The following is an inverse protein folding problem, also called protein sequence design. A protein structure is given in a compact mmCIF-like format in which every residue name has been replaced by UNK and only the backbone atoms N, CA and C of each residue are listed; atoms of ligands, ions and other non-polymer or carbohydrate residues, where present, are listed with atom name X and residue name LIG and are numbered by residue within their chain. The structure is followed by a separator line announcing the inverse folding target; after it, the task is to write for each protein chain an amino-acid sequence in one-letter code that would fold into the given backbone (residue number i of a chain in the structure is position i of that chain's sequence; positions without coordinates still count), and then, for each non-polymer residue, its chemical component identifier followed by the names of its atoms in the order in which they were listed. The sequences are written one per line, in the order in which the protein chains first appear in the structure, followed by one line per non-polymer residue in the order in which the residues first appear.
data_IF_369698937903
#
_entry.id   IF_369698937903
#
_cell.length_a   1.000
_cell.length_b   1.000
_cell.length_c   1.000
_cell.angle_alpha   90.00
_cell.angle_beta   90.00
_cell.angle_gamma   90.00
#
_symmetry.space_group_name_H-M   'P 1'
#
loop_
_entity.id
_entity.type
_entity.pdbx_description
1 polymer ?
#
# COMPACT_ATOMS: atom_id res chain seq x y z
N UNK A 1 -28.78 -12.28 29.42
CA UNK A 1 -29.23 -11.68 30.22
C UNK A 1 -30.99 -12.15 29.82
N UNK A 2 -31.54 -11.83 28.85
CA UNK A 2 -32.68 -12.07 28.37
C UNK A 2 -33.09 -13.77 27.83
N UNK A 3 -31.84 -14.53 27.97
CA UNK A 3 -31.67 -16.14 27.98
C UNK A 3 -32.24 -16.53 29.13
N UNK A 4 -31.76 -15.82 30.59
CA UNK A 4 -31.17 -16.19 31.92
C UNK A 4 -33.18 -15.52 32.44
N UNK A 5 -33.84 -14.76 31.58
CA UNK A 5 -35.04 -14.17 32.41
C UNK A 5 -36.41 -15.34 31.80
N UNK A 6 -35.76 -15.86 30.46
CA UNK A 6 -36.70 -16.55 29.82
C UNK A 6 -36.92 -18.50 30.53
N UNK A 7 -35.44 -18.48 31.01
CA UNK A 7 -35.29 -19.94 31.75
C UNK A 7 -35.78 -19.75 32.95
N UNK A 8 -35.75 -18.27 33.93
CA UNK A 8 -36.53 -18.56 35.80
C UNK A 8 -38.06 -18.42 35.13
N UNK A 9 -38.50 -17.86 33.99
CA UNK A 9 -39.82 -17.86 33.63
C UNK A 9 -40.67 -19.42 33.58
N UNK A 10 -39.69 -20.08 32.45
CA UNK A 10 -40.35 -21.45 32.18
C UNK A 10 -40.52 -22.27 33.99
N UNK A 11 -39.92 -21.83 35.14
CA UNK A 11 -39.55 -22.90 36.17
C UNK A 11 -40.74 -22.16 37.16
N UNK A 12 -41.84 -21.76 37.11
CA UNK A 12 -42.73 -21.38 37.96
C UNK A 12 -44.11 -21.94 37.41
N UNK A 13 -44.61 -22.46 37.99
CA UNK A 13 -46.00 -23.22 38.60
C UNK A 13 -47.01 -22.81 38.32
N UNK A 14 -47.09 -21.53 39.00
CA UNK A 14 -48.56 -20.67 39.09
C UNK A 14 -48.26 -19.48 37.74
N UNK A 15 -49.73 -20.24 37.03
CA UNK A 15 -49.73 -19.34 36.03
C UNK A 15 -50.44 -18.06 36.01
N UNK A 16 -50.82 -17.53 36.93
CA UNK A 16 -51.37 -16.13 36.94
C UNK A 16 -50.05 -15.32 37.37
N UNK A 17 -49.40 -15.67 38.54
CA UNK A 17 -48.33 -15.51 39.08
C UNK A 17 -47.02 -14.82 37.65
N UNK A 18 -46.75 -16.13 36.74
CA UNK A 18 -46.40 -16.32 35.87
C UNK A 18 -47.09 -15.21 34.47
N UNK A 19 -48.19 -15.30 34.61
CA UNK A 19 -48.68 -14.14 33.08
C UNK A 19 -47.99 -12.57 33.88
N UNK A 20 -48.53 -12.46 34.78
CA UNK A 20 -48.09 -11.47 35.56
C UNK A 20 -46.74 -10.83 35.88
N UNK A 21 -45.70 -11.00 35.75
CA UNK A 21 -44.43 -11.43 35.92
C UNK A 21 -44.17 -11.45 34.29
N UNK A 22 -44.40 -11.89 33.47
CA UNK A 22 -44.11 -11.94 32.01
C UNK A 22 -44.32 -10.60 31.68
N UNK A 23 -45.59 -10.05 32.04
CA UNK A 23 -46.04 -8.70 31.21
C UNK A 23 -44.83 -7.67 32.20
N UNK A 24 -44.62 -7.55 33.33
CA UNK A 24 -43.51 -7.22 33.90
C UNK A 24 -42.31 -6.55 33.38
N UNK A 25 -41.64 -8.10 33.36
CA UNK A 25 -40.94 -8.36 32.94
C UNK A 25 -40.00 -7.76 30.86
N UNK A 26 -41.35 -8.65 30.41
CA UNK A 26 -41.58 -8.01 28.75
C UNK A 26 -41.92 -6.25 28.74
N UNK A 27 -42.62 -6.06 29.46
CA UNK A 27 -42.81 -4.80 29.01
C UNK A 27 -41.75 -3.09 29.89
N UNK A 28 -41.59 -3.46 30.88
CA UNK A 28 -40.58 -3.04 31.36
C UNK A 28 -39.28 -3.31 31.52
N UNK A 29 -38.91 -4.54 31.89
CA UNK A 29 -37.06 -4.83 31.97
C UNK A 29 -36.40 -5.00 30.55
N UNK A 30 -37.54 -5.50 29.58
CA UNK A 30 -36.70 -5.42 28.18
C UNK A 30 -36.35 -4.28 27.55
N UNK A 31 -37.91 -3.45 27.80
CA UNK A 31 -37.26 -1.57 27.17
C UNK A 31 -36.49 -0.77 28.00
N UNK A 32 -36.12 -1.22 29.32
CA UNK A 32 -35.37 -0.84 29.87
C UNK A 32 -33.95 -1.63 29.67
N UNK A 33 -33.84 -2.93 29.35
CA UNK A 33 -32.53 -2.85 28.87
C UNK A 33 -32.18 -2.60 27.76
N UNK A 34 -32.53 -2.58 26.60
CA UNK A 34 -32.87 -2.24 25.17
C UNK A 34 -32.55 -0.19 25.38
N UNK A 35 -33.37 0.17 26.03
CA UNK A 35 -32.84 1.80 26.45
C UNK A 35 -31.36 1.72 27.13
N UNK A 36 -31.05 0.61 28.02
CA UNK A 36 -29.98 0.59 28.17
C UNK A 36 -28.30 0.74 27.52
N UNK A 37 -29.09 -0.49 26.43
CA UNK A 37 -28.02 -1.01 25.42
C UNK A 37 -27.72 0.22 24.23
N UNK A 38 -29.02 1.13 24.30
CA UNK A 38 -28.84 1.51 23.22
C UNK A 38 -28.11 3.07 23.82
N UNK A 39 -28.30 3.50 25.13
CA UNK A 39 -27.52 4.84 25.86
C UNK A 39 -26.37 4.35 26.29
N UNK A 40 -25.60 2.74 26.11
CA UNK A 40 -23.94 3.07 26.16
C UNK A 40 -23.76 2.65 24.82
N UNK A 41 -24.06 2.28 23.77
CA UNK A 41 -23.43 2.45 22.42
C UNK A 41 -23.65 4.17 21.81
N UNK A 42 -24.87 5.10 22.58
CA UNK A 42 -24.86 6.11 22.05
C UNK A 42 -23.56 6.89 22.79
N UNK A 43 -23.22 6.45 23.86
CA UNK A 43 -22.32 7.41 25.02
C UNK A 43 -20.94 6.50 24.00
N UNK A 44 -20.73 5.28 23.80
CA UNK A 44 -19.44 4.76 23.20
C UNK A 44 -19.61 5.62 21.68
N UNK A 45 -20.48 5.66 20.50
CA UNK A 45 -20.16 6.35 19.82
C UNK A 45 -19.86 8.11 19.78
N UNK A 46 -20.40 8.59 20.87
CA UNK A 46 -20.15 9.60 21.31
C UNK A 46 -18.14 9.80 21.58
N UNK A 47 -17.90 9.36 22.65
CA UNK A 47 -16.87 8.92 22.78
C UNK A 47 -15.84 9.18 21.89
N UNK A 48 -15.98 7.73 20.99
CA UNK A 48 -14.95 7.74 19.98
C UNK A 48 -14.89 8.61 18.41
N UNK A 49 -16.40 9.18 18.56
CA UNK A 49 -16.32 10.42 17.47
C UNK A 49 -15.49 11.89 17.63
N UNK A 50 -15.25 11.80 19.30
CA UNK A 50 -14.42 13.08 19.97
C UNK A 50 -12.98 13.16 19.37
N UNK A 51 -12.79 11.86 18.78
CA UNK A 51 -11.14 11.54 18.02
C UNK A 51 -11.50 10.94 16.97
N UNK A 52 -11.48 12.05 16.24
CA UNK A 52 -11.34 12.35 14.71
C UNK A 52 -10.18 11.05 14.01
N UNK A 53 -10.42 10.36 12.75
CA UNK A 53 -9.47 9.93 12.52
C UNK A 53 -9.11 9.98 11.02
N UNK A 54 -8.39 11.40 10.76
CA UNK A 54 -7.92 11.89 9.65
C UNK A 54 -6.80 10.76 8.71
N UNK A 55 -6.27 10.01 9.34
CA UNK A 55 -5.19 8.91 8.72
C UNK A 55 -5.88 8.04 7.71
N UNK A 56 -7.48 7.72 7.74
CA UNK A 56 -8.28 7.13 7.22
C UNK A 56 -8.68 7.52 5.90
N UNK A 57 -7.99 8.70 5.62
CA UNK A 57 -8.23 9.22 4.36
C UNK A 57 -6.94 9.43 3.20
N UNK A 58 -6.05 8.72 3.69
CA UNK A 58 -4.80 8.15 3.28
C UNK A 58 -4.49 6.62 3.50
N UNK A 59 -5.40 5.55 3.94
CA UNK A 59 -5.05 4.25 3.37
C UNK A 59 -4.83 4.51 1.77
N UNK A 60 -3.77 3.14 1.75
CA UNK A 60 -3.35 2.82 0.49
C UNK A 60 -3.76 1.50 0.22
N UNK A 61 -4.18 1.30 -0.86
CA UNK A 61 -4.30 -0.11 -1.30
C UNK A 61 -3.85 -0.54 -2.73
N UNK A 62 -2.97 -1.82 -2.75
CA UNK A 62 -2.41 -1.72 -3.72
C UNK A 62 -2.65 -3.46 -3.84
N UNK A 63 -2.87 -3.74 -5.41
CA UNK A 63 -3.17 -4.84 -5.97
C UNK A 63 -2.43 -4.89 -7.45
N UNK A 64 -2.24 -6.16 -8.12
CA UNK A 64 -1.94 -6.53 -9.70
C UNK A 64 -3.03 -7.33 -10.36
N UNK A 65 -3.06 -6.64 -11.72
CA UNK A 65 -4.76 -7.37 -12.45
C UNK A 65 -3.86 -7.26 -13.82
N UNK A 66 -4.48 -8.56 -14.71
CA UNK A 66 -3.50 -8.58 -16.29
C UNK A 66 -4.87 -7.54 -16.71
N UNK A 67 -4.11 -6.98 -17.97
CA UNK A 67 -3.51 -5.90 -18.24
C UNK A 67 -5.30 -6.26 -19.18
N UNK A 68 -5.76 -6.98 -19.55
CA UNK A 68 -7.18 -7.10 -20.10
C UNK A 68 -8.59 -7.12 -19.17
N UNK A 69 -7.76 -7.13 -17.74
CA UNK A 69 -8.97 -7.21 -16.82
C UNK A 69 -9.37 -5.94 -16.19
N UNK A 70 -7.95 -4.89 -16.53
CA UNK A 70 -8.25 -3.42 -16.25
C UNK A 70 -9.56 -2.38 -16.84
N UNK A 71 -10.20 -2.02 -15.68
CA UNK A 71 -11.47 -1.73 -15.94
C UNK A 71 -11.19 0.08 -15.76
N UNK A 72 -11.12 0.77 -17.17
CA UNK A 72 -10.15 2.48 -17.17
C UNK A 72 -11.93 3.11 -16.73
N UNK A 73 -12.94 2.69 -15.97
CA UNK A 73 -13.95 3.29 -15.08
C UNK A 73 -13.71 3.30 -13.95
N UNK A 74 -13.12 2.57 -13.03
CA UNK A 74 -12.90 2.22 -11.69
C UNK A 74 -12.38 3.82 -11.02
N UNK A 75 -13.32 4.43 -10.17
CA UNK A 75 -12.86 5.54 -9.30
C UNK A 75 -12.14 5.06 -8.19
N UNK A 76 -11.61 3.73 -8.07
CA UNK A 76 -10.63 3.56 -6.98
C UNK A 76 -9.15 2.82 -7.12
N UNK A 77 -9.24 2.31 -7.74
CA UNK A 77 -7.73 1.37 -8.49
C UNK A 77 -7.47 1.98 -9.93
N UNK A 78 -6.26 2.47 -9.40
CA UNK A 78 -5.70 3.28 -10.87
C UNK A 78 -4.15 2.50 -11.25
N UNK A 79 -3.51 2.44 -12.44
CA UNK A 79 -2.55 2.29 -12.46
C UNK A 79 -1.49 2.61 -12.02
N UNK A 80 -0.12 2.43 -11.52
CA UNK A 80 0.99 3.19 -10.73
C UNK A 80 1.55 4.45 -12.54
N UNK A 81 2.07 3.77 -13.37
CA UNK A 81 2.02 4.37 -14.41
C UNK A 81 0.86 3.83 -15.48
N UNK A 82 0.15 5.47 -16.14
CA UNK A 82 -0.46 5.51 -17.27
C UNK A 82 0.02 4.15 -18.27
N UNK A 83 1.41 4.77 -18.87
CA UNK A 83 2.23 3.59 -19.76
C UNK A 83 2.24 2.11 -19.45
N UNK A 84 1.62 1.78 -18.62
CA UNK A 84 1.78 0.17 -18.14
C UNK A 84 0.16 -0.55 -19.01
N UNK A 85 -0.52 0.41 -19.10
CA UNK A 85 -1.86 0.17 -19.66
C UNK A 85 -1.49 0.29 -21.39
N UNK A 86 -0.75 0.85 -21.70
CA UNK A 86 -0.51 1.31 -22.84
C UNK A 86 0.19 -0.35 -23.71
N UNK A 87 0.19 -0.52 -25.15
CA UNK A 87 0.63 -1.25 -25.71
C UNK A 87 2.23 -1.18 -26.02
N UNK A 88 2.92 -1.88 -25.52
CA UNK A 88 4.57 -1.06 -25.65
C UNK A 88 4.91 -1.97 -26.66
N UNK A 89 4.54 -1.45 -28.20
CA UNK A 89 5.60 -2.54 -29.00
C UNK A 89 7.23 -2.06 -29.72
N UNK A 90 7.60 -2.70 -29.38
CA UNK A 90 9.05 -2.71 -29.36
C UNK A 90 9.35 -2.15 -31.40
N UNK A 91 10.03 -1.08 -31.16
CA UNK A 91 10.58 -1.19 -32.36
C UNK A 91 11.98 -1.62 -33.19
N UNK A 92 11.75 -2.41 -33.93
CA UNK A 92 12.92 -3.31 -34.89
C UNK A 92 14.21 -2.22 -34.73
N UNK A 93 13.80 -1.07 -35.12
CA UNK A 93 14.95 0.05 -35.08
C UNK A 93 15.58 0.12 -34.01
N UNK A 94 15.40 0.70 -32.34
CA UNK A 94 15.41 0.87 -31.39
C UNK A 94 16.42 -0.81 -31.29
N UNK A 95 15.99 -1.79 -31.48
CA UNK A 95 16.57 -2.80 -31.39
C UNK A 95 17.75 -2.85 -31.73
N UNK A 96 18.15 -2.51 -33.38
CA UNK A 96 19.17 -2.56 -33.72
C UNK A 96 19.73 -1.88 -33.64
N UNK A 97 19.57 -0.39 -33.04
CA UNK A 97 20.41 1.05 -32.58
C UNK A 97 20.78 0.60 -31.28
N UNK A 98 20.50 -0.26 -30.54
CA UNK A 98 20.59 -0.85 -29.04
C UNK A 98 21.95 -1.30 -29.35
N UNK A 99 21.67 -2.20 -30.33
CA UNK A 99 22.62 -3.45 -30.50
C UNK A 99 24.06 -3.18 -30.87
N UNK A 100 23.69 -2.24 -31.80
CA UNK A 100 24.81 -0.94 -32.29
C UNK A 100 25.65 -0.60 -31.81
N UNK A 101 24.98 0.28 -30.57
CA UNK A 101 25.79 1.01 -29.39
C UNK A 101 25.87 0.16 -28.31
N UNK A 102 26.31 -0.93 -28.04
CA UNK A 102 26.10 -2.27 -26.92
C UNK A 102 25.06 -1.41 -25.79
N UNK A 103 24.09 -1.22 -26.17
CA UNK A 103 23.33 -0.05 -24.98
C UNK A 103 22.07 -1.23 -24.77
N UNK A 104 21.90 -2.02 -23.48
CA UNK A 104 21.14 -2.76 -22.96
C UNK A 104 19.82 -2.06 -23.31
N UNK A 105 19.03 -2.63 -24.17
CA UNK A 105 17.54 -2.34 -24.23
C UNK A 105 16.37 -3.06 -23.41
N UNK A 106 15.31 -2.43 -22.96
CA UNK A 106 14.39 -2.94 -22.18
C UNK A 106 13.61 -3.33 -22.84
N UNK A 107 13.26 -4.54 -22.79
CA UNK A 107 12.14 -5.65 -24.00
C UNK A 107 10.63 -5.24 -23.32
N UNK A 108 10.31 -5.49 -22.14
CA UNK A 108 8.93 -5.81 -21.74
C UNK A 108 9.67 -5.47 -19.85
N UNK A 109 8.64 -6.04 -19.38
CA UNK A 109 8.25 -5.78 -17.25
C UNK A 109 7.37 -7.47 -17.25
N UNK A 110 8.34 -8.36 -16.77
CA UNK A 110 7.59 -9.72 -16.45
C UNK A 110 6.81 -9.03 -15.18
N UNK A 111 5.66 -10.17 -14.46
CA UNK A 111 5.93 -10.45 -13.00
C UNK A 111 6.01 -11.76 -12.42
N UNK A 112 6.83 -12.03 -11.33
CA UNK A 112 6.99 -13.58 -11.13
C UNK A 112 6.44 -13.47 -9.84
N UNK A 113 5.23 -14.43 -9.83
CA UNK A 113 4.41 -15.21 -9.18
C UNK A 113 4.77 -15.87 -7.69
N UNK A 114 6.18 -15.86 -7.52
CA UNK A 114 6.57 -16.32 -6.28
C UNK A 114 7.19 -15.80 -5.12
N UNK A 115 7.63 -16.28 -4.06
CA UNK A 115 7.58 -16.29 -2.70
C UNK A 115 8.91 -15.15 -2.53
N UNK A 116 8.84 -14.22 -1.73
CA UNK A 116 10.21 -13.32 -1.48
C UNK A 116 11.38 -14.18 -1.13
N UNK A 117 11.23 -15.33 -0.73
CA UNK A 117 13.35 -15.95 -0.35
C UNK A 117 13.32 -16.56 -2.07
N UNK A 118 12.78 -16.69 -2.93
CA UNK A 118 13.11 -17.26 -4.07
C UNK A 118 13.38 -15.80 -4.95
N UNK A 119 12.34 -14.73 -4.51
CA UNK A 119 12.65 -13.68 -5.37
C UNK A 119 14.18 -12.75 -5.23
N UNK A 120 14.71 -13.35 -3.90
CA UNK A 120 15.76 -12.45 -3.30
C UNK A 120 16.92 -13.42 -3.75
N UNK A 121 17.22 -14.74 -4.37
CA UNK A 121 17.72 -15.10 -5.52
C UNK A 121 18.04 -15.13 -6.43
N UNK A 122 17.07 -14.58 -7.15
CA UNK A 122 17.26 -14.24 -8.73
C UNK A 122 18.61 -13.28 -9.03
N UNK A 123 19.63 -14.11 -9.68
CA UNK A 123 21.00 -13.33 -10.56
C UNK A 123 20.24 -12.80 -11.37
N UNK A 124 20.67 -11.32 -11.10
CA UNK A 124 21.07 -10.00 -12.13
C UNK A 124 21.58 -10.08 -13.24
N UNK A 125 22.81 -10.97 -13.10
CA UNK A 125 23.92 -10.62 -14.09
C UNK A 125 23.82 -12.17 -14.58
N UNK A 126 22.57 -13.54 -14.86
CA UNK A 126 21.94 -14.43 -15.24
C UNK A 126 21.69 -14.52 -16.65
N UNK A 127 22.21 -15.30 -17.54
CA UNK A 127 21.69 -14.79 -19.01
C UNK A 127 20.43 -15.81 -19.06
N UNK A 128 20.14 -15.56 -20.08
CA UNK A 128 18.52 -16.89 -20.21
C UNK A 128 18.60 -16.85 -22.31
N UNK A 129 18.20 -17.54 -22.77
CA UNK A 129 17.81 -17.80 -23.40
C UNK A 129 16.47 -17.59 -24.26
N UNK A 130 16.25 -16.64 -25.54
CA UNK A 130 15.06 -16.34 -25.74
C UNK A 130 15.44 -16.57 -27.71
N UNK A 131 14.11 -16.13 -28.15
CA UNK A 131 13.75 -16.62 -29.61
C UNK A 131 13.31 -15.33 -29.98
N UNK A 132 13.89 -14.26 -30.67
CA UNK A 132 12.79 -13.49 -31.08
C UNK A 132 12.47 -13.57 -32.50
N UNK A 133 11.13 -13.38 -32.94
CA UNK A 133 10.40 -14.00 -34.21
C UNK A 133 9.96 -12.76 -34.95
N UNK A 134 10.33 -12.56 -36.13
CA UNK A 134 10.02 -11.57 -37.05
C UNK A 134 9.61 -12.01 -38.31
N UNK A 135 9.39 -11.09 -39.25
CA UNK A 135 8.08 -11.35 -40.29
C UNK A 135 8.90 -12.80 -41.58
N UNK A 136 10.37 -11.90 -41.19
CA UNK A 136 11.82 -12.90 -42.33
C UNK A 136 12.44 -14.23 -41.47
N UNK A 137 12.63 -14.14 -40.22
CA UNK A 137 13.04 -15.24 -39.81
C UNK A 137 12.64 -15.47 -38.06
N UNK A 138 13.59 -16.16 -37.24
CA UNK A 138 13.90 -16.57 -35.60
C UNK A 138 14.90 -16.07 -35.35
N UNK A 139 15.65 -15.48 -34.53
CA UNK A 139 17.03 -14.92 -34.33
C UNK A 139 16.79 -15.73 -32.54
N UNK A 140 18.18 -16.24 -32.62
CA UNK A 140 18.34 -16.37 -30.88
C UNK A 140 18.84 -14.84 -30.43
N UNK A 141 18.31 -15.03 -29.46
CA UNK A 141 18.98 -13.65 -28.50
C UNK A 141 19.19 -14.17 -26.85
N UNK A 142 19.45 -13.44 -26.12
CA UNK A 142 20.30 -13.69 -24.80
C UNK A 142 19.43 -12.27 -24.23
N UNK A 143 18.94 -12.92 -23.08
CA UNK A 143 17.98 -11.68 -21.99
C UNK A 143 18.72 -11.84 -20.84
N UNK A 144 18.31 -11.30 -20.26
CA UNK A 144 19.26 -10.63 -18.34
C UNK A 144 17.94 -10.16 -17.83
N UNK A 145 17.68 -10.81 -16.86
CA UNK A 145 16.14 -10.01 -15.64
C UNK A 145 17.01 -9.58 -14.85
N UNK A 146 16.63 -7.80 -14.67
CA UNK A 146 16.54 -6.74 -13.89
C UNK A 146 15.44 -6.71 -12.54
N UNK A 147 15.85 -6.29 -11.76
CA UNK A 147 14.82 -5.68 -10.67
C UNK A 147 14.33 -4.69 -11.00
N UNK A 148 12.90 -4.14 -11.59
CA UNK A 148 12.14 -3.47 -11.40
C UNK A 148 11.95 -2.25 -10.76
N UNK A 149 12.41 -1.15 -10.63
CA UNK A 149 12.54 -0.62 -9.06
C UNK A 149 11.36 0.93 -9.39
N UNK A 150 11.29 1.54 -10.59
CA UNK A 150 10.66 2.06 -10.76
C UNK A 150 8.96 2.11 -10.00
N UNK A 151 8.68 1.24 -9.65
CA UNK A 151 7.61 0.98 -8.93
C UNK A 151 7.79 1.45 -7.41
N UNK A 152 8.94 1.03 -7.04
CA UNK A 152 9.10 1.31 -5.45
C UNK A 152 9.70 2.73 -5.20
N UNK A 153 10.58 2.88 -6.80
CA UNK A 153 10.89 5.09 -6.88
C UNK A 153 9.34 5.33 -6.52
N UNK A 154 8.38 4.90 -7.21
CA UNK A 154 6.72 6.08 -6.99
C UNK A 154 6.07 5.71 -5.40
N UNK A 155 6.88 4.42 -4.40
CA UNK A 155 6.36 5.18 -3.70
C UNK A 155 7.52 6.04 -2.43
N UNK A 156 8.69 5.68 -3.02
CA UNK A 156 9.54 6.89 -2.41
C UNK A 156 9.63 8.16 -2.46
N UNK A 157 8.66 8.75 -3.67
CA UNK A 157 8.16 9.79 -4.45
C UNK A 157 6.93 10.41 -3.34
N UNK A 158 6.05 9.00 -3.16
CA UNK A 158 5.00 9.55 -2.72
C UNK A 158 5.43 10.08 -0.89
N UNK A 159 6.20 9.08 -0.42
CA UNK A 159 6.79 9.68 0.92
C UNK A 159 7.53 10.69 1.02
N UNK A 160 7.90 11.12 0.07
CA UNK A 160 8.48 12.65 -0.06
C UNK A 160 7.12 13.47 -0.20
N UNK A 161 6.61 13.82 -0.76
CA UNK A 161 5.25 14.22 -0.81
C UNK A 161 4.41 14.09 0.99
N UNK A 162 4.21 13.07 1.55
CA UNK A 162 3.60 12.76 2.61
C UNK A 162 4.85 14.13 3.29
N UNK A 163 5.50 14.07 3.59
CA UNK A 163 6.93 15.01 4.35
C UNK A 163 6.54 16.33 4.05
N UNK A 164 6.24 16.87 2.52
CA UNK A 164 6.13 18.28 2.35
C UNK A 164 4.57 18.50 2.53
N UNK A 165 3.43 17.93 3.16
CA UNK A 165 2.84 18.20 3.61
C UNK A 165 2.07 18.07 4.92
N UNK A 166 3.34 17.65 5.79
CA UNK A 166 2.86 17.16 6.80
C UNK A 166 2.12 16.43 7.45
N UNK A 167 1.83 15.71 6.79
CA UNK A 167 1.14 14.30 7.70
C UNK A 167 1.80 13.19 7.22
N UNK A 168 1.72 12.11 8.51
CA UNK A 168 2.40 11.39 9.35
C UNK A 168 2.29 10.43 8.29
N UNK A 169 3.86 9.67 7.54
CA UNK A 169 3.90 8.48 6.79
C UNK A 169 3.52 7.03 8.03
N UNK A 170 2.71 6.28 7.36
CA UNK A 170 2.60 4.94 7.40
C UNK A 170 3.25 3.91 6.42
N UNK A 171 3.63 2.97 6.82
CA UNK A 171 4.18 1.94 5.77
C UNK A 171 3.25 1.42 4.95
N UNK A 172 3.65 1.53 3.62
CA UNK A 172 2.54 1.05 3.21
C UNK A 172 2.83 -0.71 2.13
N UNK A 173 1.65 -1.20 2.59
CA UNK A 173 2.20 -2.80 2.38
C UNK A 173 1.50 -2.81 1.42
N UNK A 174 2.97 -3.29 0.28
CA UNK A 174 2.77 -3.13 -1.08
C UNK A 174 3.73 -4.65 -1.30
N UNK A 175 2.70 -6.01 -1.21
CA UNK A 175 2.97 -6.86 -1.26
C UNK A 175 3.80 -7.77 -3.17
N UNK A 176 3.70 -6.42 -3.92
CA UNK A 176 3.28 -7.11 -5.27
C UNK A 176 4.82 -6.63 -6.24
N UNK A 177 5.73 -5.24 -5.72
CA UNK A 177 6.40 -4.20 -6.84
C UNK A 177 7.23 -5.07 -6.72
N UNK A 178 8.25 -5.58 -5.86
CA UNK A 178 9.12 -6.50 -5.73
C UNK A 178 9.52 -7.03 -6.59
N UNK A 179 8.13 -7.90 -6.84
CA UNK A 179 8.14 -9.27 -8.14
C UNK A 179 8.33 -8.93 -9.79
N UNK A 180 8.08 -7.66 -9.71
CA UNK A 180 8.17 -7.31 -11.47
C UNK A 180 9.58 -7.20 -11.96
N UNK A 181 10.14 -7.80 -13.04
CA UNK A 181 11.65 -7.64 -13.34
C UNK A 181 11.48 -7.42 -14.96
N UNK A 182 12.43 -5.95 -15.46
CA UNK A 182 12.77 -5.98 -16.69
C UNK A 182 13.46 -6.67 -17.29
N UNK A 183 13.10 -6.93 -18.72
CA UNK A 183 13.89 -8.29 -19.60
C UNK A 183 14.74 -7.53 -20.41
N UNK A 184 16.00 -7.19 -20.20
CA UNK A 184 17.04 -6.42 -20.99
C UNK A 184 17.56 -7.66 -22.34
N UNK A 185 17.43 -7.13 -23.20
CA UNK A 185 18.09 -7.36 -24.06
C UNK A 185 19.59 -7.25 -24.00
N UNK A 186 20.55 -8.68 -24.22
CA UNK A 186 21.95 -8.55 -23.90
C UNK A 186 22.66 -8.84 -25.28
N UNK A 187 22.65 -9.35 -26.23
CA UNK A 187 23.39 -9.98 -27.31
C UNK A 187 22.32 -10.90 -28.22
N UNK A 188 22.15 -10.36 -29.51
CA UNK A 188 21.40 -11.11 -30.40
C UNK A 188 22.94 -11.79 -31.29
N UNK A 189 22.50 -13.10 -31.60
CA UNK A 189 24.35 -13.55 -32.76
C UNK A 189 23.87 -13.46 -33.94
N UNK A 190 22.77 -13.12 -34.71
CA UNK A 190 22.72 -12.18 -35.90
C UNK A 190 22.38 -10.73 -35.96
N UNK A 191 22.53 -10.54 -37.47
CA UNK A 191 22.76 -8.99 -37.76
C UNK A 191 21.02 -9.06 -38.24
N UNK A 192 20.69 -7.93 -37.71
CA UNK A 192 19.11 -7.99 -37.36
C UNK A 192 18.68 -6.46 -38.59
N UNK A 193 17.85 -6.97 -39.53
CA UNK A 193 17.60 -5.67 -40.52
C UNK A 193 16.60 -5.04 -39.66
N UNK A 194 16.63 -3.50 -39.92
CA UNK A 194 15.93 -2.34 -39.63
C UNK A 194 14.09 -2.59 -39.58
N UNK A 195 14.01 -2.87 -40.98
CA UNK A 195 12.85 -2.63 -41.81
C UNK A 195 11.81 -3.87 -41.59
N UNK A 196 12.34 -5.29 -40.74
CA UNK A 196 11.51 -6.45 -40.10
C UNK A 196 10.46 -5.71 -38.74
N UNK A 197 9.54 -6.65 -39.03
CA UNK A 197 8.32 -6.02 -38.07
C UNK A 197 8.77 -7.65 -36.67
N UNK A 198 8.72 -7.43 -35.69
CA UNK A 198 8.67 -8.20 -34.22
C UNK A 198 7.35 -8.55 -34.31
N UNK A 199 7.01 -9.85 -34.63
CA UNK A 199 5.79 -10.31 -34.39
C UNK A 199 5.56 -10.84 -32.78
N UNK A 200 6.45 -12.08 -32.11
CA UNK A 200 6.55 -12.63 -30.92
C UNK A 200 8.21 -12.41 -30.20
N UNK A 201 8.33 -12.35 -29.18
CA UNK A 201 9.38 -12.73 -28.44
C UNK A 201 9.06 -13.54 -27.66
N UNK A 202 10.22 -14.66 -27.08
CA UNK A 202 9.85 -15.90 -26.36
C UNK A 202 11.06 -16.25 -25.82
N UNK A 203 11.14 -16.72 -24.69
CA UNK A 203 12.28 -16.75 -23.67
C UNK A 203 12.44 -17.52 -22.45
N UNK A 204 13.00 -18.47 -22.14
CA UNK A 204 12.65 -19.20 -21.35
C UNK A 204 13.53 -18.82 -19.44
N UNK A 205 12.94 -18.76 -18.77
CA UNK A 205 13.42 -18.29 -17.25
C UNK A 205 13.93 -19.91 -16.73
N UNK A 206 14.02 -20.72 -17.20
CA UNK A 206 14.51 -22.23 -16.75
C UNK A 206 13.25 -22.16 -15.33
N UNK A 207 14.04 -22.35 -14.16
CA UNK A 207 13.58 -22.28 -12.92
C UNK A 207 12.36 -21.42 -12.55
N UNK A 208 12.53 -19.74 -13.19
CA UNK A 208 11.48 -19.26 -12.74
C UNK A 208 10.40 -19.12 -13.77
N UNK A 209 10.48 -19.97 -14.63
CA UNK A 209 9.45 -20.11 -15.51
C UNK A 209 8.06 -20.18 -15.41
N UNK A 210 7.97 -21.51 -14.35
CA UNK A 210 6.98 -21.79 -13.75
C UNK A 210 6.01 -20.44 -12.95
N UNK A 211 6.71 -19.55 -12.53
CA UNK A 211 6.05 -18.52 -11.93
C UNK A 211 6.25 -17.11 -13.11
N UNK A 212 6.52 -17.55 -14.30
CA UNK A 212 6.18 -16.20 -15.19
C UNK A 212 5.08 -15.76 -15.21
N UNK A 213 4.54 -14.33 -15.22
CA UNK A 213 3.59 -14.04 -15.70
C UNK A 213 3.63 -12.82 -16.44
N UNK A 214 2.43 -12.94 -17.47
CA UNK A 214 2.65 -11.68 -18.68
C UNK A 214 1.69 -10.72 -18.57
N UNK A 215 1.96 -9.32 -18.92
CA UNK A 215 0.52 -8.31 -18.59
C UNK A 215 0.10 -8.22 -17.53
N UNK A 216 0.85 -8.20 -16.67
CA UNK A 216 -0.04 -7.83 -15.45
C UNK A 216 0.66 -6.41 -15.00
N UNK A 217 -0.09 -5.92 -14.64
CA UNK A 217 0.00 -4.36 -14.19
C UNK A 217 -0.20 -4.26 -12.30
N UNK A 218 0.57 -3.24 -11.91
CA UNK A 218 0.08 -3.16 -10.24
C UNK A 218 -0.62 -1.71 -10.61
N UNK A 219 -1.51 -1.81 -9.63
CA UNK A 219 -2.80 -1.05 -9.43
C UNK A 219 -2.53 -0.42 -7.81
N UNK A 220 -3.40 0.83 -7.45
CA UNK A 220 -3.02 1.37 -6.32
C UNK A 220 -4.44 2.48 -6.42
N UNK A 221 -4.76 3.01 -5.30
CA UNK A 221 -5.37 3.88 -5.06
C UNK A 221 -5.30 5.14 -5.35
N UNK A 222 -3.97 5.57 -6.03
CA UNK A 222 -3.83 6.85 -6.04
C UNK A 222 -3.31 7.61 -7.38
N UNK A 223 -4.46 9.08 -7.41
CA UNK A 223 -4.50 9.04 -8.98
C UNK A 223 -3.87 10.96 -8.24
N UNK A 224 -3.13 11.57 -9.81
CA UNK A 224 -2.77 12.92 -9.83
C UNK A 224 -4.18 13.89 -10.57
N UNK A 225 -3.99 15.02 -10.29
CA UNK A 225 -5.21 15.78 -10.92
C UNK A 225 -4.17 16.98 -10.96
N UNK A 226 -3.91 17.85 -12.35
CA UNK A 226 -4.10 18.99 -12.04
C UNK A 226 -5.20 20.20 -12.17
N UNK A 227 -4.90 21.27 -11.02
CA UNK A 227 -5.97 21.64 -10.52
C UNK A 227 -5.48 23.12 -10.71
N UNK A 228 -6.66 24.48 -10.67
CA UNK A 228 -6.41 25.32 -10.71
C UNK A 228 -6.55 26.30 -9.76
N UNK A 229 -5.57 27.17 -9.18
CA UNK A 229 -6.28 28.14 -7.94
C UNK A 229 -7.27 28.42 -8.32
N UNK A 230 -8.87 28.80 -7.43
CA UNK A 230 -9.89 29.33 -7.73
C UNK A 230 -9.85 30.86 -7.40
N UNK A 231 -10.05 31.68 -8.23
CA UNK A 231 -9.45 33.19 -8.27
C UNK A 231 -8.63 33.75 -8.35
N UNK A 232 -7.74 34.93 -7.63
CA UNK A 232 -6.65 35.27 -7.85
C UNK A 232 -6.16 35.08 -6.32
N UNK A 233 -4.94 34.45 -6.18
CA UNK A 233 -4.07 34.13 -5.13
C UNK A 233 -4.12 35.38 -4.29
N UNK A 234 -4.47 35.55 -2.54
CA UNK A 234 -4.29 36.20 -1.73
C UNK A 234 -2.86 36.49 -1.17
N UNK A 235 -2.62 37.38 -0.71
CA UNK A 235 -1.40 37.76 0.10
C UNK A 235 -1.67 37.26 1.38
N UNK A 236 -1.19 36.93 2.03
CA UNK A 236 -1.00 36.67 3.86
C UNK A 236 -0.68 37.50 4.22
N UNK A 237 -0.41 37.92 5.62
CA UNK A 237 -0.06 38.85 7.04
C UNK A 237 1.76 39.30 6.64
N UNK A 238 2.32 38.61 6.27
CA UNK A 238 3.73 38.62 5.68
C UNK A 238 4.18 39.37 4.46
N UNK A 239 3.14 39.70 3.77
CA UNK A 239 3.12 39.80 2.06
C UNK A 239 4.12 39.44 1.55
N UNK A 240 4.63 38.26 1.91
CA UNK A 240 6.22 37.12 1.34
C UNK A 240 5.14 36.38 0.56
N UNK A 241 4.12 35.62 0.94
CA UNK A 241 3.54 34.51 0.60
C UNK A 241 1.99 34.70 0.07
N UNK A 242 1.69 33.63 -0.34
CA UNK A 242 0.55 34.11 -1.29
C UNK A 242 -0.59 32.29 -1.08
N UNK A 243 -1.81 33.27 -0.61
CA UNK A 243 -3.22 32.10 -0.48
C UNK A 243 -3.62 31.40 -1.52
N UNK A 244 -3.54 30.16 -1.96
CA UNK A 244 -3.91 29.59 -3.31
C UNK A 244 -5.04 28.65 -2.85
N UNK A 245 -6.34 29.38 -3.38
CA UNK A 245 -7.42 27.90 -2.96
C UNK A 245 -7.49 27.34 -4.05
N UNK A 246 -8.02 26.02 -3.73
CA UNK A 246 -8.32 24.90 -4.88
C UNK A 246 -9.37 24.24 -4.06
N UNK A 247 -10.41 23.96 -4.99
CA UNK A 247 -11.95 23.72 -4.87
C UNK A 247 -11.32 21.55 -5.33
N UNK A 248 -11.54 21.13 -4.06
CA UNK A 248 -12.01 19.41 -3.86
C UNK A 248 -13.40 18.92 -4.56
N UNK A 249 -14.20 19.75 -3.76
CA UNK A 249 -15.76 19.44 -3.62
C UNK A 249 -15.97 18.56 -4.92
N UNK A 250 -15.67 17.90 -5.78
CA UNK A 250 -15.77 17.17 -7.12
C UNK A 250 -15.42 16.10 -7.04
N UNK A 251 -14.02 15.96 -6.45
CA UNK A 251 -13.33 15.16 -5.97
C UNK A 251 -13.84 13.98 -4.79
N UNK A 252 -14.94 14.65 -4.18
CA UNK A 252 -15.08 14.18 -2.87
C UNK A 252 -14.41 14.34 -0.98
N UNK A 253 -14.92 14.06 -0.36
CA UNK A 253 -14.58 14.58 0.59
C UNK A 253 -13.73 13.70 1.99
N UNK A 254 -14.18 12.19 1.39
CA UNK A 254 -14.00 11.19 1.93
C UNK A 254 -11.89 10.71 1.59
N UNK A 255 -11.80 11.17 0.49
CA UNK A 255 -10.20 10.76 0.01
C UNK A 255 -9.53 12.03 0.88
N UNK A 256 -8.13 11.69 0.78
CA UNK A 256 -6.70 12.40 1.43
C UNK A 256 -6.77 13.13 0.17
N UNK A 257 -6.16 13.93 0.21
CA UNK A 257 -5.70 14.96 -0.85
C UNK A 257 -4.30 15.63 -0.30
N UNK A 258 -2.92 15.60 -1.37
CA UNK A 258 -1.60 16.07 -1.09
C UNK A 258 -1.08 16.95 -2.17
N UNK A 259 -0.38 18.12 -1.59
CA UNK A 259 0.40 18.88 -2.55
C UNK A 259 1.41 18.44 -3.13
N UNK A 260 1.64 18.03 -4.55
CA UNK A 260 3.22 17.33 -5.08
C UNK A 260 3.84 18.63 -5.59
N UNK A 261 5.35 18.78 -5.18
CA UNK A 261 6.03 20.17 -5.26
C UNK A 261 6.43 19.47 -7.05
N UNK A 262 5.91 20.13 -8.14
CA UNK A 262 6.32 20.02 -9.41
C UNK A 262 6.79 21.43 -9.88
N UNK A 263 5.71 22.48 -10.66
CA UNK A 263 6.56 23.44 -11.08
C UNK A 263 6.54 24.54 -9.76
N UNK A 264 5.46 24.49 -8.78
CA UNK A 264 5.59 25.66 -7.60
C UNK A 264 5.95 25.03 -6.64
N UNK A 265 6.97 26.03 -5.75
CA UNK A 265 7.05 25.45 -4.06
C UNK A 265 6.25 25.86 -3.33
N UNK A 266 5.54 25.34 -2.16
CA UNK A 266 4.57 25.70 -1.15
C UNK A 266 5.46 25.19 0.38
N UNK A 267 4.54 26.49 0.65
CA UNK A 267 5.17 26.39 2.75
C UNK A 267 4.45 25.28 3.42
N UNK A 268 3.23 24.98 3.39
CA UNK A 268 2.33 24.60 3.91
C UNK A 268 0.88 24.65 3.32
N UNK A 269 0.48 23.26 3.47
CA UNK A 269 -1.08 23.18 3.14
C UNK A 269 -2.31 22.98 3.98
N UNK A 270 -3.03 23.82 4.37
CA UNK A 270 -4.54 23.99 5.01
C UNK A 270 -5.52 23.13 4.30
N UNK A 271 -6.49 21.96 4.81
CA UNK A 271 -7.38 21.19 4.63
C UNK A 271 -8.37 21.85 5.07
N UNK A 272 -9.11 22.12 4.73
CA UNK A 272 -11.14 22.28 4.83
C UNK A 272 -12.29 21.52 3.77
N UNK A 273 -13.20 21.29 5.05
CA UNK A 273 -14.07 20.53 3.75
C UNK A 273 -14.51 20.70 2.56
N UNK A 274 -13.68 20.01 1.66
CA UNK A 274 -14.15 20.74 0.14
C UNK A 274 -13.13 21.61 -0.51
N UNK A 275 -11.80 22.15 0.28
CA UNK A 275 -11.15 23.05 -0.41
C UNK A 275 -9.72 22.96 0.34
N UNK A 276 -8.68 23.32 -0.52
CA UNK A 276 -6.91 23.59 -0.07
C UNK A 276 -7.01 24.63 -0.24
N UNK A 277 -5.94 25.73 1.09
CA UNK A 277 -5.42 26.72 0.91
C UNK A 277 -4.13 26.34 1.16
N UNK A 278 -3.39 26.45 -0.32
CA UNK A 278 -2.12 26.16 -0.65
C UNK A 278 -0.99 27.30 -0.46
N UNK A 279 -0.18 27.73 0.81
CA UNK A 279 0.30 28.74 1.07
C UNK A 279 1.58 29.05 0.25
N UNK A 280 2.27 29.44 -0.70
CA UNK A 280 3.24 29.90 -1.83
C UNK A 280 3.82 31.07 -1.79
N UNK A 281 5.00 31.12 -2.42
CA UNK A 281 6.06 32.39 -2.73
C UNK A 281 5.36 33.03 -3.84
N UNK A 282 4.55 32.00 -4.57
CA UNK A 282 3.95 32.45 -6.42
C UNK A 282 2.88 33.24 -5.77
N UNK A 283 2.95 34.62 -6.65
CA UNK A 283 2.00 35.53 -6.95
C UNK A 283 0.66 35.31 -7.71
N UNK A 284 1.27 34.72 -8.64
CA UNK A 284 0.24 34.26 -9.52
C UNK A 284 -0.57 32.73 -9.39
N UNK A 285 -2.02 32.88 -10.35
CA UNK A 285 -2.76 31.76 -10.71
C UNK A 285 -1.77 30.56 -10.73
N UNK A 286 -1.56 29.17 -10.71
CA UNK A 286 -0.97 28.61 -11.20
C UNK A 286 -1.62 27.12 -11.25
N UNK A 287 -1.52 25.82 -12.35
CA UNK A 287 -1.84 24.78 -12.06
C UNK A 287 -1.09 23.84 -11.05
N UNK A 288 -1.81 23.15 -9.54
CA UNK A 288 -1.09 22.87 -8.57
C UNK A 288 -1.38 21.14 -8.87
N UNK A 289 -0.42 20.10 -8.71
CA UNK A 289 -0.42 18.83 -8.98
C UNK A 289 -1.15 18.32 -7.62
N UNK A 290 -1.81 17.85 -7.49
CA UNK A 290 -3.01 17.21 -6.62
C UNK A 290 -3.07 15.73 -6.53
N UNK A 291 -2.15 15.04 -5.35
CA UNK A 291 -2.12 13.79 -5.65
C UNK A 291 -3.18 13.48 -4.53
N UNK A 292 -4.23 12.80 -5.07
CA UNK A 292 -5.57 12.17 -4.36
C UNK A 292 -5.21 10.81 -3.84
N UNK A 293 -5.60 10.23 -2.29
CA UNK A 293 -6.05 8.97 -2.31
C UNK A 293 -6.92 8.76 -1.75
N UNK A 294 -7.45 7.74 -3.03
CA UNK A 294 -8.93 7.68 -2.90
C UNK A 294 -9.72 6.69 -2.04
N UNK A 295 -10.89 7.13 -1.38
CA UNK A 295 -11.46 6.02 -0.59
C UNK A 295 -12.54 5.64 -0.75
N UNK A 296 -13.09 5.85 -1.96
CA UNK A 296 -14.40 5.40 -2.58
C UNK A 296 -14.51 4.10 -2.86
N UNK A 297 -14.19 2.96 -2.15
CA UNK A 297 -14.31 1.36 -2.82
C UNK A 297 -15.44 1.19 -3.53
N UNK A 298 -15.34 0.95 -4.44
CA UNK A 298 -16.20 0.09 -5.87
C UNK A 298 -15.60 -1.35 -6.12
N UNK A 299 -16.83 -1.71 -6.74
CA UNK A 299 -16.91 -3.13 -6.67
C UNK A 299 -15.96 -4.09 -7.26
N UNK A 300 -15.16 -3.16 -7.68
CA UNK A 300 -13.57 -3.89 -8.35
C UNK A 300 -13.15 -4.40 -7.59
N UNK A 301 -12.94 -4.17 -6.27
CA UNK A 301 -12.18 -4.95 -4.72
C UNK A 301 -12.46 -6.22 -5.10
N UNK A 302 -13.83 -6.24 -4.88
CA UNK A 302 -14.46 -7.86 -4.85
C UNK A 302 -14.36 -8.44 -5.91
N UNK A 303 -14.46 -8.20 -7.42
CA UNK A 303 -14.01 -8.76 -8.79
C UNK A 303 -12.76 -9.18 -8.95
N UNK A 304 -11.90 -8.53 -7.74
CA UNK A 304 -10.45 -8.74 -8.71
C UNK A 304 -9.54 -10.14 -8.25
N UNK A 305 -8.98 -10.91 -8.48
CA UNK A 305 -8.20 -12.70 -8.59
C UNK A 305 -7.38 -12.05 -7.60
N UNK A 306 -6.68 -11.19 -7.30
CA UNK A 306 -5.40 -11.38 -6.41
C UNK A 306 -6.25 -10.31 -5.36
N UNK A 307 -5.18 -10.90 -4.05
CA UNK A 307 -5.78 -9.67 -2.51
C UNK A 307 -5.29 -8.73 -2.82
N UNK A 308 -6.48 -7.90 -2.64
CA UNK A 308 -5.64 -6.62 -2.40
C UNK A 308 -5.29 -6.18 -0.51
N UNK A 309 -4.06 -5.60 -0.73
CA UNK A 309 -3.56 -5.26 0.35
C UNK A 309 -3.60 -3.82 0.35
N UNK A 310 -3.00 -3.49 2.02
CA UNK A 310 -3.71 -2.07 2.64
C UNK A 310 -3.17 -1.96 3.78
N UNK A 311 -2.79 -1.24 3.56
CA UNK A 311 -2.34 -0.20 5.07
C UNK A 311 -3.43 0.53 6.33
N UNK A 312 -4.09 -0.05 6.00
CA UNK A 312 -5.76 0.14 6.45
C UNK A 312 -5.55 -0.45 8.11
N UNK A 313 -5.75 0.46 9.39
CA UNK A 313 -5.77 -0.08 10.88
C UNK A 313 -7.33 -0.16 10.59
N UNK A 314 -7.45 -1.08 11.92
CA UNK A 314 -8.54 -1.67 12.39
C UNK A 314 -9.16 -0.83 13.15
N UNK A 315 -10.23 -0.38 12.94
CA UNK A 315 -10.80 1.26 13.75
C UNK A 315 -11.07 0.61 15.40
N UNK A 316 -9.67 1.52 16.25
CA UNK A 316 -9.69 1.21 17.30
C UNK A 316 -9.70 2.61 18.05
N UNK A 317 -10.36 2.80 19.45
CA UNK A 317 -9.92 3.81 20.48
C UNK A 317 -8.90 4.05 20.70
N UNK A 318 -7.67 2.69 20.94
CA UNK A 318 -6.20 2.73 21.50
C UNK A 318 -5.47 3.07 20.07
N UNK A 319 -6.23 2.89 18.69
CA UNK A 319 -5.19 3.39 17.82
C UNK A 319 -5.12 4.54 17.63
N UNK A 320 -6.68 5.27 17.72
CA UNK A 320 -7.04 6.58 17.34
C UNK A 320 -6.21 7.76 18.72
N UNK A 321 -6.00 7.24 19.82
CA UNK A 321 -5.63 7.46 20.91
C UNK A 321 -3.81 7.23 21.00
N UNK A 322 -3.51 6.45 21.09
CA UNK A 322 -2.38 6.56 20.65
C UNK A 322 -1.37 7.38 19.60
N UNK A 323 -2.35 7.52 18.35
CA UNK A 323 -1.94 8.72 17.60
C UNK A 323 -1.83 10.18 18.04
N UNK A 324 -2.94 10.44 18.70
CA UNK A 324 -2.66 11.38 19.55
C UNK A 324 -1.60 12.23 20.16
N UNK A 325 -1.11 10.72 20.88
CA UNK A 325 0.01 10.99 21.79
C UNK A 325 1.46 11.02 21.59
N UNK A 326 2.31 12.00 21.51
CA UNK A 326 3.89 11.97 21.20
C UNK A 326 4.57 11.15 22.03
N UNK A 327 4.17 10.04 22.92
CA UNK A 327 5.13 8.90 23.48
C UNK A 327 5.15 8.02 23.00
N UNK A 328 6.12 7.25 22.70
CA UNK A 328 6.27 5.65 22.10
C UNK A 328 6.62 5.47 23.25
N UNK A 329 5.62 4.37 23.89
CA UNK A 329 5.94 3.29 24.55
C UNK A 329 6.71 2.04 23.89
N UNK A 330 7.69 1.96 24.71
CA UNK A 330 8.53 0.83 24.38
C UNK A 330 8.52 -0.68 24.84
N UNK A 331 7.70 -1.48 24.83
CA UNK A 331 7.37 -2.70 25.16
C UNK A 331 7.05 -3.58 24.20
N UNK A 332 7.32 -5.05 24.43
CA UNK A 332 6.49 -5.99 24.18
C UNK A 332 4.73 -6.18 23.60
N UNK A 333 4.22 -5.36 24.83
CA UNK A 333 2.60 -5.22 24.00
C UNK A 333 2.10 -3.85 23.28
N UNK A 334 3.44 -2.88 23.28
CA UNK A 334 3.11 -1.97 22.11
C UNK A 334 3.63 -2.95 20.84
N UNK A 335 4.73 -3.36 20.85
CA UNK A 335 4.82 -4.19 19.37
C UNK A 335 3.74 -4.88 19.13
N UNK A 336 2.85 -5.97 20.37
CA UNK A 336 1.34 -6.42 20.06
C UNK A 336 0.95 -5.75 19.38
N UNK A 337 0.46 -4.42 19.69
CA UNK A 337 -0.42 -3.47 19.92
C UNK A 337 -0.57 -3.20 18.08
N UNK A 338 1.08 -2.98 17.77
CA UNK A 338 0.89 -1.97 16.31
C UNK A 338 0.51 -3.12 15.25
N UNK A 339 1.36 -4.63 15.71
CA UNK A 339 1.11 -5.61 14.46
C UNK A 339 -0.37 -6.30 14.79
N UNK A 340 -1.07 -6.28 15.73
CA UNK A 340 -2.56 -6.41 15.67
C UNK A 340 -3.45 -5.16 15.21
N UNK A 341 -3.39 -3.69 15.30
CA UNK A 341 -3.92 -2.83 14.58
C UNK A 341 -4.24 -3.23 13.18
N UNK A 342 -3.35 -3.65 12.51
CA UNK A 342 -3.54 -3.93 11.03
C UNK A 342 -4.30 -5.64 10.74
N UNK A 343 -5.15 -5.51 9.94
CA UNK A 343 -6.16 -6.17 9.42
C UNK A 343 -5.64 -8.42 9.39
N UNK A 344 -3.85 -8.29 9.30
CA UNK A 344 -3.31 -9.08 8.71
C UNK A 344 -3.25 -10.01 9.98
N UNK A 345 -4.04 -9.88 11.45
CA UNK A 345 -3.56 -10.96 12.67
C UNK A 345 -4.66 -12.28 12.12
N UNK A 346 -5.09 -12.43 11.21
CA UNK A 346 -5.47 -13.36 10.57
C UNK A 346 -4.51 -14.24 9.56
N UNK A 347 -3.32 -13.90 9.61
CA UNK A 347 -2.43 -14.62 8.90
C UNK A 347 -1.40 -14.97 9.95
N UNK A 348 -0.80 -13.40 11.26
CA UNK A 348 0.40 -13.90 11.92
C UNK A 348 -0.18 -13.80 13.24
N UNK A 349 0.37 -14.81 14.45
CA UNK A 349 0.30 -14.13 15.50
C UNK A 349 1.71 -14.30 16.12
N UNK A 350 1.89 -12.86 16.62
CA UNK A 350 2.99 -12.59 17.25
C UNK A 350 3.61 -13.46 18.82
N UNK A 351 4.23 -14.57 18.83
CA UNK A 351 4.50 -14.71 19.59
C UNK A 351 5.76 -14.79 20.91
N UNK A 352 6.82 -13.46 20.18
CA UNK A 352 7.96 -13.33 20.98
C UNK A 352 8.84 -12.53 20.31
N UNK A 353 9.69 -11.33 21.15
CA UNK A 353 10.96 -10.97 20.58
C UNK A 353 12.18 -10.93 21.41
N UNK A 354 12.60 -11.25 20.46
CA UNK A 354 14.30 -11.54 20.86
C UNK A 354 15.66 -10.42 20.22
N UNK A 355 16.33 -9.90 21.04
CA UNK A 355 17.68 -8.70 20.80
C UNK A 355 18.34 -9.65 20.17
N UNK A 356 18.95 -9.23 19.08
CA UNK A 356 20.22 -10.02 18.82
C UNK A 356 21.54 -9.23 18.55
N UNK A 357 22.52 -9.85 18.31
CA UNK A 357 23.61 -9.23 18.07
C UNK A 357 24.11 -9.14 16.37
N UNK A 358 23.54 -9.97 15.51
CA UNK A 358 23.53 -10.52 14.39
C UNK A 358 22.05 -10.73 13.68
N UNK A 359 22.77 -10.38 12.71
CA UNK A 359 21.13 -10.68 11.16
C UNK A 359 21.17 -12.12 11.17
N UNK A 360 20.18 -12.69 10.99
CA UNK A 360 20.00 -14.16 10.10
C UNK A 360 19.95 -13.96 8.75
N UNK A 361 21.21 -14.97 8.64
CA UNK A 361 21.16 -15.15 7.00
C UNK A 361 20.55 -15.44 6.21
N UNK A 362 19.85 -16.08 6.55
CA UNK A 362 18.14 -17.06 6.08
C UNK A 362 16.69 -15.80 6.22
N UNK A 363 17.78 -14.18 5.85
CA UNK A 363 16.63 -13.44 6.43
C UNK A 363 15.16 -13.31 5.68
N UNK A 364 14.06 -13.17 6.32
CA UNK A 364 12.85 -13.51 5.61
C UNK A 364 11.92 -12.62 5.58
N UNK A 365 12.50 -11.43 6.12
CA UNK A 365 11.88 -10.31 5.73
C UNK A 365 12.40 -9.03 4.93
N UNK A 366 12.26 -7.68 4.53
CA UNK A 366 12.72 -6.84 4.13
C UNK A 366 12.13 -5.62 4.43
N UNK A 367 13.14 -4.26 4.37
CA UNK A 367 12.56 -3.00 4.46
C UNK A 367 11.21 -2.44 3.60
N UNK A 368 10.51 -2.40 4.29
CA UNK A 368 9.73 -1.60 2.97
C UNK A 368 9.99 0.43 2.97
N UNK A 369 9.94 0.47 4.04
CA UNK A 369 11.12 1.85 4.18
C UNK A 369 12.02 2.11 4.08
N UNK A 370 12.62 1.14 3.06
CA UNK A 370 14.37 1.30 2.57
C UNK A 370 14.91 2.69 2.82
N UNK A 371 13.72 3.90 1.86
CA UNK A 371 14.55 5.37 1.50
C UNK A 371 14.04 6.47 2.78
N UNK A 372 13.73 5.79 4.07
CA UNK A 372 13.87 6.77 5.07
C UNK A 372 15.12 6.48 5.79
N UNK A 373 15.77 7.41 5.98
CA UNK A 373 17.28 7.95 6.45
C UNK A 373 17.18 8.60 7.52
N UNK A 374 17.10 8.36 8.72
CA UNK A 374 17.05 9.32 9.88
C UNK A 374 18.36 9.38 10.76
N UNK A 375 18.86 10.05 11.58
CA UNK A 375 20.49 9.77 12.16
C UNK A 375 20.33 8.92 13.14
N UNK A 376 19.08 8.62 13.60
CA UNK A 376 19.13 7.47 14.31
C UNK A 376 18.88 6.19 13.65
N UNK A 377 18.74 5.75 12.10
CA UNK A 377 18.76 4.92 11.30
C UNK A 377 20.05 4.57 10.68
N UNK A 378 21.41 5.49 10.86
CA UNK A 378 22.14 5.32 10.46
C UNK A 378 23.63 4.67 11.17
N UNK A 379 23.31 4.36 12.28
CA UNK A 379 24.41 3.81 13.16
C UNK A 379 24.49 2.24 12.63
N UNK A 380 25.81 1.46 12.69
CA UNK A 380 26.57 0.73 11.83
C UNK A 380 26.43 -0.37 13.00
N UNK A 381 26.39 -0.06 14.54
CA UNK A 381 26.32 -1.15 15.13
C UNK A 381 24.73 -1.38 15.98
N UNK A 382 24.17 -1.60 15.15
CA UNK A 382 22.65 -1.48 15.66
C UNK A 382 22.26 -3.08 15.69
N UNK A 383 21.79 -3.34 17.01
CA UNK A 383 21.55 -4.84 17.35
C UNK A 383 20.08 -5.43 16.64
N UNK A 384 19.63 -6.42 16.07
CA UNK A 384 18.54 -7.08 15.72
C UNK A 384 17.74 -7.03 16.18
N UNK A 385 16.29 -7.15 16.22
CA UNK A 385 15.16 -7.30 16.85
C UNK A 385 14.12 -8.38 16.08
N UNK A 386 14.52 -9.52 16.53
CA UNK A 386 13.67 -10.67 16.14
C UNK A 386 12.67 -10.61 16.33
N UNK A 387 11.25 -10.84 15.84
CA UNK A 387 9.92 -10.62 16.39
C UNK A 387 9.61 -12.13 15.69
N UNK A 388 9.08 -13.02 16.49
CA UNK A 388 8.61 -14.18 16.08
C UNK A 388 7.12 -14.30 15.99
N UNK A 389 6.57 -14.70 15.03
CA UNK A 389 5.45 -14.85 14.98
C UNK A 389 5.18 -16.27 14.05
N UNK A 390 4.10 -17.18 14.49
CA UNK A 390 3.42 -18.21 14.29
C UNK A 390 2.45 -17.72 12.99
N UNK A 391 2.46 -18.80 12.70
CA UNK A 391 1.45 -18.18 10.91
C UNK A 391 0.47 -19.14 11.34
N UNK A 392 -0.72 -18.66 11.15
CA UNK A 392 -2.14 -18.83 11.24
C UNK A 392 -3.03 -19.23 10.12
N UNK A 393 -2.97 -19.18 9.03
CA UNK A 393 -2.97 -19.26 7.36
C UNK A 393 -1.95 -20.09 6.58
N UNK A 394 -2.62 -20.40 5.22
CA UNK A 394 -1.74 -21.21 4.52
C UNK A 394 -0.80 -20.26 4.14
N UNK A 395 0.23 -20.97 3.58
CA UNK A 395 1.34 -20.00 2.74
C UNK A 395 1.18 -19.24 1.65
N UNK A 396 0.80 -18.61 0.76
CA UNK A 396 0.85 -17.35 -0.31
C UNK A 396 1.83 -17.38 -1.13
N UNK A 397 2.10 -16.88 -1.98
CA UNK A 397 3.34 -16.19 -2.32
C UNK A 397 3.68 -14.40 -2.02
N UNK A 398 2.79 -14.14 -0.92
CA UNK A 398 3.01 -12.95 -0.91
C UNK A 398 3.06 -12.99 0.71
N UNK A 399 3.06 -14.28 1.38
CA UNK A 399 3.26 -14.36 3.03
C UNK A 399 4.35 -13.57 3.28
N UNK A 400 5.53 -13.94 3.21
CA UNK A 400 6.82 -13.24 3.50
C UNK A 400 6.87 -11.91 3.54
N UNK A 401 6.08 -11.07 2.09
CA UNK A 401 5.59 -9.93 1.76
C UNK A 401 4.78 -8.73 2.80
N UNK A 402 3.74 -9.77 3.09
CA UNK A 402 2.46 -9.58 4.25
C UNK A 402 3.21 -9.15 5.91
N UNK A 403 4.22 -9.65 6.42
CA UNK A 403 5.29 -9.85 7.01
C UNK A 403 6.10 -9.03 7.28
N UNK A 404 6.57 -8.85 6.24
CA UNK A 404 7.73 -7.37 6.12
C UNK A 404 6.89 -6.24 6.28
N UNK A 405 5.75 -6.13 6.08
CA UNK A 405 5.23 -4.61 6.20
C UNK A 405 4.56 -4.78 7.73
N UNK A 406 4.19 -5.57 8.37
CA UNK A 406 3.87 -5.74 9.83
C UNK A 406 5.68 -5.53 10.50
N UNK A 407 6.81 -6.21 9.73
CA UNK A 407 8.20 -5.82 10.66
C UNK A 407 8.26 -4.38 10.52
N UNK A 408 8.05 -3.96 9.22
CA UNK A 408 8.50 -1.86 8.64
C UNK A 408 8.10 -0.89 9.39
N UNK A 409 6.27 -1.74 9.77
CA UNK A 409 5.86 -0.68 10.52
C UNK A 409 6.35 -0.73 12.16
N UNK A 410 6.84 -1.86 12.55
CA UNK A 410 6.98 -1.92 14.00
C UNK A 410 8.64 -0.94 13.64
N UNK A 411 9.79 -1.25 12.74
CA UNK A 411 10.56 -0.66 12.58
C UNK A 411 10.19 1.02 12.74
N UNK A 412 9.31 1.46 12.53
CA UNK A 412 9.29 3.04 12.77
C UNK A 412 8.98 3.30 13.78
N UNK A 413 8.71 2.41 14.36
CA UNK A 413 8.33 2.89 16.09
C UNK A 413 9.85 2.49 17.49
N UNK A 414 10.50 1.65 16.73
CA UNK A 414 12.18 1.13 17.08
C UNK A 414 13.00 1.47 16.08
N UNK A 415 13.44 2.54 16.04
CA UNK A 415 14.62 3.11 15.12
C UNK A 415 15.71 2.73 15.89
N UNK A 416 15.80 2.29 16.93
CA UNK A 416 17.62 1.84 17.45
C UNK A 416 17.84 0.81 16.90
N UNK A 417 16.68 -0.20 17.07
CA UNK A 417 17.05 -1.79 16.22
C UNK A 417 17.02 -1.52 14.57
N UNK A 418 17.52 -3.07 14.12
CA UNK A 418 17.09 -3.43 13.02
C UNK A 418 15.79 -4.35 12.99
N UNK A 419 14.91 -4.03 12.84
CA UNK A 419 13.65 -5.33 12.80
C UNK A 419 13.77 -6.09 11.62
N UNK A 420 13.64 -7.38 12.13
CA UNK A 420 13.41 -8.87 10.75
C UNK A 420 12.45 -9.35 11.82
N UNK A 421 11.52 -10.24 10.89
CA UNK A 421 10.51 -10.92 10.84
C UNK A 421 11.19 -12.43 11.01
N UNK A 422 10.89 -13.58 12.16
CA UNK A 422 11.25 -14.67 11.83
C UNK A 422 9.58 -15.32 11.80
N UNK A 423 9.10 -16.87 10.82
CA UNK A 423 8.60 -17.18 10.82
C UNK A 423 8.97 -18.88 11.76
N UNK A 424 7.75 -19.14 12.65
CA UNK A 424 8.73 -20.17 13.57
C UNK A 424 7.21 -21.20 13.32
#
# INVERSE_FOLDING_TARGET
MKELILEKLSKMEDLEQRKMLKDIMSSLFVNLIDYQENESKRLVERVFSEIEDTEKKYDVYITVCHKNDFDPVSEFLFPFFEEDVLEKKVDMKEIVKGLYNKETLKLFTVFLKCDYKKICKVNQNKRYKGTLITDFGRYPITVRLVKNEAYTDQIKKLYEVFQKNEIPWRTINNPYTNKFFDIFLDSCDVSLDENEEIKEIVFDLEEYEEYKMIDIIPLWNIKKHWLKTDGFPMPTMDRLNFEHIISIKKLGSESGYLVEESEHIFRYVNRSDGELSIISPEEKAGDWCIVQVSQRKDDTVKNNKYEVASNSRKESFINKFANRQAYVIRTKGEITRVVNSFGYSKYFEMEDVEIRSFSDPNGQTYDMNFFITDDIRVGNDKKFMAIKFKKNAEETFITYDLLSFLVSEVQMYFPEYKCEGVLI
#
